data_IF_910041716465
#
_entry.id   IF_910041716465
#
_cell.length_a   1.000
_cell.length_b   1.000
_cell.length_c   1.000
_cell.angle_alpha   90.00
_cell.angle_beta   90.00
_cell.angle_gamma   90.00
#
_symmetry.space_group_name_H-M   'P 1'
#
loop_
_entity.id
_entity.type
_entity.pdbx_description
1 polymer ?
#
# COMPACT_ATOMS: atom_id res chain seq x y z
N UNK A 1 1.94 -6.46 45.81
CA UNK A 1 1.10 -5.07 44.74
C UNK A 1 0.19 -6.08 43.73
N UNK A 2 -0.79 -6.08 43.03
CA UNK A 2 -1.49 -7.16 42.56
C UNK A 2 -1.51 -6.02 40.91
N UNK A 3 -1.29 -6.78 39.68
CA UNK A 3 -1.22 -6.01 39.01
C UNK A 3 -2.41 -7.00 37.83
N UNK A 4 -3.25 -6.76 37.11
CA UNK A 4 -4.20 -6.92 36.41
C UNK A 4 -4.21 -7.32 35.13
N UNK A 5 -4.41 -8.41 34.68
CA UNK A 5 -4.45 -8.91 33.27
C UNK A 5 -5.26 -8.44 32.75
N UNK A 6 -5.44 -7.29 31.54
CA UNK A 6 -6.58 -6.91 30.67
C UNK A 6 -6.74 -7.82 29.51
N UNK A 7 -7.51 -8.68 29.23
CA UNK A 7 -7.87 -9.23 27.91
C UNK A 7 -8.73 -8.10 27.14
N UNK A 8 -8.22 -8.24 26.28
CA UNK A 8 -9.14 -7.50 25.09
C UNK A 8 -9.74 -8.44 23.88
N UNK A 9 -11.09 -8.51 24.09
CA UNK A 9 -12.35 -9.49 23.40
C UNK A 9 -12.69 -8.85 22.27
N UNK A 10 -12.23 -9.93 20.82
CA UNK A 10 -12.27 -9.77 20.00
C UNK A 10 -14.29 -9.71 19.49
N UNK A 11 -15.21 -8.46 19.36
CA UNK A 11 -16.58 -8.52 18.74
C UNK A 11 -16.27 -8.94 17.33
N UNK A 12 -16.94 -10.37 16.89
CA UNK A 12 -17.49 -10.63 15.61
C UNK A 12 -19.24 -10.52 15.78
N UNK A 13 -18.94 -9.54 15.06
CA UNK A 13 -21.02 -9.07 14.47
C UNK A 13 -21.42 -9.95 13.48
N UNK A 14 -22.01 -11.00 13.66
CA UNK A 14 -22.68 -11.87 12.50
C UNK A 14 -23.52 -11.25 12.71
N UNK A 15 -24.26 -11.02 11.38
CA UNK A 15 -25.59 -10.52 11.29
C UNK A 15 -26.21 -11.70 10.75
N UNK A 16 -27.54 -12.05 11.77
CA UNK A 16 -28.28 -13.25 11.09
C UNK A 16 -29.53 -12.71 10.28
N UNK A 17 -30.13 -13.45 9.31
CA UNK A 17 -31.19 -12.72 8.83
C UNK A 17 -32.67 -13.49 9.23
N UNK A 18 -33.38 -12.85 9.85
CA UNK A 18 -34.46 -13.64 10.20
C UNK A 18 -35.37 -14.31 9.42
N UNK A 19 -35.70 -15.55 9.74
CA UNK A 19 -37.12 -16.00 8.88
C UNK A 19 -38.58 -15.67 9.53
N UNK A 20 -39.50 -15.17 9.13
CA UNK A 20 -40.61 -15.30 9.57
C UNK A 20 -41.68 -16.36 8.64
N UNK A 21 -42.64 -17.65 9.49
CA UNK A 21 -42.99 -18.32 8.79
C UNK A 21 -44.61 -18.20 8.61
N UNK A 22 -44.50 -19.33 7.77
CA UNK A 22 -46.13 -19.76 7.18
C UNK A 22 -47.28 -19.62 8.41
N UNK A 23 -48.33 -19.44 7.51
CA UNK A 23 -49.51 -20.42 7.90
C UNK A 23 -51.08 -20.44 7.21
N UNK A 24 -51.38 -21.13 6.52
CA UNK A 24 -52.53 -21.39 5.46
C UNK A 24 -53.94 -20.86 5.85
N UNK A 25 -55.06 -20.12 5.01
CA UNK A 25 -56.24 -20.02 4.65
C UNK A 25 -56.78 -20.63 3.46
N UNK A 26 -57.25 -21.42 3.48
CA UNK A 26 -58.37 -21.73 1.83
C UNK A 26 -59.06 -21.22 1.64
N UNK A 27 -60.00 -21.31 0.37
CA UNK A 27 -61.49 -20.72 0.54
C UNK A 27 -61.55 -20.26 -1.44
N UNK A 28 -62.56 -21.08 -1.85
CA UNK A 28 -63.18 -21.13 -3.43
C UNK A 28 -63.79 -19.77 -3.87
N UNK A 29 -63.61 -19.66 -4.71
CA UNK A 29 -64.69 -18.69 -5.24
C UNK A 29 -64.04 -17.64 -6.97
N UNK A 30 -64.96 -18.16 -7.58
CA UNK A 30 -65.08 -17.33 -8.85
C UNK A 30 -66.27 -17.02 -9.59
N UNK A 31 -66.90 -16.40 -9.98
CA UNK A 31 -66.80 -15.60 -11.39
C UNK A 31 -66.80 -14.35 -11.51
N UNK A 32 -65.96 -13.92 -12.27
CA UNK A 32 -66.82 -12.90 -13.68
C UNK A 32 -66.87 -11.72 -13.55
N UNK A 33 -67.09 -10.92 -14.96
CA UNK A 33 -65.98 -9.73 -14.75
C UNK A 33 -67.20 -8.61 -14.98
N UNK A 34 -65.99 -7.48 -14.85
CA UNK A 34 -66.84 -5.96 -15.25
C UNK A 34 -65.50 -4.97 -15.38
N UNK A 35 -66.00 -4.42 -16.85
CA UNK A 35 -64.75 -3.17 -16.98
C UNK A 35 -64.97 -1.91 -15.85
N UNK A 36 -63.90 -0.82 -16.62
CA UNK A 36 -63.52 0.90 -16.03
C UNK A 36 -62.56 0.74 -15.07
N UNK A 37 -61.68 1.56 -15.08
CA UNK A 37 -61.40 2.94 -15.63
C UNK A 37 -59.75 3.11 -15.18
N UNK A 38 -59.07 3.70 -15.93
CA UNK A 38 -58.06 5.30 -15.94
C UNK A 38 -56.80 4.78 -15.32
N UNK A 39 -55.75 5.50 -15.20
CA UNK A 39 -54.48 5.71 -15.54
C UNK A 39 -54.22 5.55 -13.72
N UNK A 40 -52.89 5.43 -13.32
CA UNK A 40 -51.72 5.64 -13.75
C UNK A 40 -50.54 5.03 -13.86
N UNK A 41 -49.84 4.60 -15.05
CA UNK A 41 -48.53 4.12 -14.83
C UNK A 41 -47.22 5.18 -14.41
N UNK A 42 -46.91 5.11 -13.04
CA UNK A 42 -45.75 5.88 -12.59
C UNK A 42 -44.51 5.50 -13.29
N UNK A 43 -44.19 5.12 -14.29
CA UNK A 43 -43.16 4.74 -14.77
C UNK A 43 -41.45 5.96 -13.95
N UNK A 44 -41.50 5.17 -13.61
CA UNK A 44 -39.91 5.35 -12.37
C UNK A 44 -38.70 5.39 -13.41
N UNK A 45 -38.39 6.38 -14.52
CA UNK A 45 -37.54 6.90 -15.21
C UNK A 45 -35.99 7.18 -14.32
N UNK A 46 -35.20 6.43 -14.22
CA UNK A 46 -33.74 6.74 -13.36
C UNK A 46 -33.29 7.22 -14.30
N UNK A 47 -33.45 8.74 -13.93
CA UNK A 47 -32.28 9.54 -15.21
C UNK A 47 -30.73 8.59 -14.82
N UNK A 48 -30.16 8.37 -15.93
CA UNK A 48 -28.89 7.77 -15.59
C UNK A 48 -27.58 9.32 -15.29
N UNK A 49 -27.46 8.97 -14.39
CA UNK A 49 -26.59 9.93 -13.90
C UNK A 49 -24.83 9.92 -14.42
N UNK A 50 -25.33 10.88 -15.90
CA UNK A 50 -24.00 11.25 -16.29
C UNK A 50 -23.20 12.42 -15.57
N UNK A 51 -22.40 11.74 -14.60
CA UNK A 51 -20.98 12.52 -13.75
C UNK A 51 -20.42 11.76 -14.84
N UNK A 52 -20.20 12.59 -15.79
CA UNK A 52 -18.65 12.86 -17.01
C UNK A 52 -17.30 12.20 -16.21
N UNK A 53 -16.93 11.48 -17.01
CA UNK A 53 -15.83 10.51 -16.19
C UNK A 53 -14.92 11.98 -15.83
N UNK A 54 -14.14 11.67 -14.25
CA UNK A 54 -14.03 12.28 -13.90
C UNK A 54 -11.87 12.65 -14.34
N UNK A 55 -11.72 13.44 -14.80
CA UNK A 55 -10.28 13.84 -15.80
C UNK A 55 -8.96 13.30 -14.88
N UNK A 56 -8.65 12.75 -16.02
CA UNK A 56 -6.61 12.27 -15.75
C UNK A 56 -6.10 13.16 -15.17
N UNK A 57 -5.43 13.56 -13.64
CA UNK A 57 -4.53 14.02 -13.25
C UNK A 57 -3.00 13.66 -13.09
N UNK A 58 -2.16 14.64 -14.07
CA UNK A 58 -0.85 14.50 -13.65
C UNK A 58 -0.56 14.60 -12.45
N UNK A 59 0.45 13.43 -11.54
CA UNK A 59 0.75 13.89 -10.32
C UNK A 59 2.29 13.93 -10.61
N UNK A 60 2.88 14.31 -9.48
CA UNK A 60 4.47 14.50 -9.11
C UNK A 60 4.70 14.02 -7.83
N UNK A 61 5.49 12.80 -7.67
CA UNK A 61 6.02 12.40 -6.23
C UNK A 61 7.53 12.49 -5.96
N UNK A 62 7.71 12.95 -5.08
CA UNK A 62 9.07 13.33 -4.40
C UNK A 62 9.20 12.83 -3.25
N UNK A 63 10.32 11.65 -3.49
CA UNK A 63 10.75 10.93 -1.93
C UNK A 63 12.29 11.73 -1.63
N UNK A 64 12.32 12.41 -0.48
CA UNK A 64 13.11 13.34 -0.39
C UNK A 64 14.20 12.03 1.06
N UNK A 65 15.55 12.48 0.75
CA UNK A 65 15.98 11.71 1.89
C UNK A 65 16.77 12.67 2.57
N UNK A 66 15.84 12.95 4.06
CA UNK A 66 16.65 14.41 4.03
C UNK A 66 18.15 14.62 5.23
N UNK A 67 18.38 15.76 5.01
CA UNK A 67 19.59 16.34 4.95
C UNK A 67 20.43 15.30 6.48
N UNK A 68 19.24 15.18 7.43
CA UNK A 68 19.67 14.45 8.91
C UNK A 68 19.11 12.95 9.09
N UNK A 69 18.64 12.43 7.55
CA UNK A 69 18.51 10.90 7.56
C UNK A 69 19.68 9.91 8.09
N UNK A 70 19.22 8.73 9.04
CA UNK A 70 19.71 7.67 9.33
C UNK A 70 20.16 7.00 8.36
N UNK A 71 19.59 6.73 7.33
CA UNK A 71 19.68 6.21 5.92
C UNK A 71 19.66 6.63 4.80
N UNK A 72 20.39 6.26 3.64
CA UNK A 72 19.86 6.37 2.28
C UNK A 72 18.45 5.91 1.71
N UNK A 73 18.44 6.11 0.49
CA UNK A 73 17.03 5.46 0.30
C UNK A 73 17.08 4.54 -1.16
N UNK A 74 17.24 3.39 -1.40
CA UNK A 74 17.87 3.07 -2.55
C UNK A 74 17.03 3.27 -3.73
N UNK A 75 17.29 2.80 -5.06
CA UNK A 75 16.85 2.74 -6.06
C UNK A 75 14.96 2.06 -5.53
N UNK A 76 14.12 2.13 -6.44
CA UNK A 76 12.81 1.76 -6.04
C UNK A 76 11.69 1.18 -7.55
N UNK A 77 10.84 0.80 -6.61
CA UNK A 77 9.60 0.82 -7.80
C UNK A 77 8.32 1.74 -7.43
N UNK A 78 7.35 2.32 -8.47
CA UNK A 78 5.89 2.74 -8.10
C UNK A 78 6.01 1.85 -9.18
N UNK A 79 3.96 1.94 -8.57
CA UNK A 79 2.89 1.23 -9.63
C UNK A 79 1.85 2.14 -9.51
N UNK A 80 1.01 2.76 -10.16
CA UNK A 80 -0.38 3.28 -10.16
C UNK A 80 -1.19 1.73 -10.46
N UNK A 81 -2.35 1.95 -9.29
CA UNK A 81 -2.93 0.68 -9.93
C UNK A 81 -4.67 0.57 -8.93
N UNK A 82 -5.67 0.10 -9.18
CA UNK A 82 -6.83 0.12 -9.22
C UNK A 82 -7.18 -1.54 -7.89
N UNK A 83 -7.23 -1.21 -6.82
CA UNK A 83 -7.46 -2.66 -5.92
C UNK A 83 -6.20 -3.65 -6.05
N UNK A 84 -6.41 -4.68 -4.96
CA UNK A 84 -5.12 -5.46 -4.89
C UNK A 84 -4.43 -4.57 -3.99
N UNK A 85 -3.20 -5.98 -3.65
CA UNK A 85 -2.18 -5.25 -2.54
C UNK A 85 -0.77 -5.90 -3.85
N UNK A 86 -0.01 -5.00 -4.87
CA UNK A 86 0.63 -5.57 -5.75
C UNK A 86 1.87 -6.20 -5.71
N UNK A 87 2.75 -5.02 -4.29
CA UNK A 87 3.89 -5.38 -4.23
C UNK A 87 3.99 -6.50 -2.84
N UNK A 88 3.12 -6.28 -2.23
CA UNK A 88 3.15 -6.88 -0.82
C UNK A 88 2.02 -7.42 0.16
N UNK A 89 1.64 -7.97 0.71
CA UNK A 89 0.70 -7.97 2.01
C UNK A 89 1.14 -8.02 3.39
N UNK A 90 0.39 -7.33 3.84
CA UNK A 90 1.08 -7.52 5.76
C UNK A 90 0.16 -8.47 6.36
N UNK A 91 1.57 -9.14 6.99
CA UNK A 91 1.22 -10.30 7.85
C UNK A 91 1.50 -11.53 6.73
N UNK A 92 1.38 -11.39 5.86
CA UNK A 92 2.27 -12.61 4.87
C UNK A 92 3.66 -12.79 4.40
N UNK A 93 4.16 -13.75 4.07
CA UNK A 93 5.29 -13.72 3.97
C UNK A 93 5.58 -13.21 2.53
N UNK A 94 6.89 -12.91 2.58
CA UNK A 94 7.44 -12.56 0.59
C UNK A 94 6.99 -13.58 -0.32
N UNK A 95 6.43 -12.83 -1.18
CA UNK A 95 6.36 -13.92 -2.56
C UNK A 95 7.22 -14.73 -3.16
N UNK A 96 8.51 -14.53 -2.74
CA UNK A 96 9.17 -14.45 -3.58
C UNK A 96 9.60 -13.83 -5.06
N UNK A 97 8.96 -12.89 -5.32
CA UNK A 97 8.78 -12.23 -6.53
C UNK A 97 10.02 -10.85 -6.58
N UNK A 98 11.14 -11.26 -5.67
CA UNK A 98 12.15 -10.06 -5.86
C UNK A 98 11.66 -8.79 -4.72
N UNK A 99 11.04 -8.84 -4.05
CA UNK A 99 10.98 -7.55 -2.81
C UNK A 99 12.01 -8.32 -1.80
N UNK A 100 12.75 -9.78 -1.67
CA UNK A 100 13.50 -9.81 -0.51
C UNK A 100 14.98 -9.01 -1.13
N UNK A 101 15.61 -8.96 -3.06
CA UNK A 101 16.32 -8.05 -3.10
C UNK A 101 16.20 -7.24 -3.15
N UNK A 102 15.08 -6.50 -3.28
CA UNK A 102 15.03 -5.38 -3.31
C UNK A 102 15.08 -4.35 -2.11
N UNK A 103 14.58 -4.82 -0.85
CA UNK A 103 14.62 -5.10 0.51
C UNK A 103 16.15 -4.88 1.00
N UNK A 104 16.69 -6.07 0.91
CA UNK A 104 18.31 -6.26 0.93
C UNK A 104 19.24 -5.68 0.44
N UNK A 105 19.05 -5.64 -0.69
CA UNK A 105 20.32 -5.39 -1.66
C UNK A 105 19.32 -3.66 -2.54
N UNK A 106 18.95 -3.52 -2.14
CA UNK A 106 18.47 -2.33 -2.62
C UNK A 106 18.36 -2.08 -4.57
N UNK A 107 18.16 -3.32 -4.99
CA UNK A 107 17.74 -4.28 -6.43
C UNK A 107 16.26 -3.71 -6.68
N UNK A 108 15.76 -3.30 -7.52
CA UNK A 108 14.31 -3.34 -7.53
C UNK A 108 14.30 -4.49 -9.12
N UNK A 109 15.08 -4.56 -10.31
CA UNK A 109 14.74 -5.31 -11.09
C UNK A 109 14.10 -6.36 -10.73
N UNK A 110 14.04 -7.16 -10.32
CA UNK A 110 13.14 -8.43 -10.38
C UNK A 110 11.93 -8.19 -9.95
N UNK A 111 12.00 -7.40 -8.85
CA UNK A 111 10.52 -6.96 -8.35
C UNK A 111 9.56 -6.38 -9.64
N UNK A 112 10.63 -5.05 -10.16
CA UNK A 112 9.50 -4.33 -11.37
C UNK A 112 8.94 -5.14 -12.34
N UNK A 113 10.01 -6.39 -12.63
CA UNK A 113 9.92 -7.09 -13.72
C UNK A 113 8.54 -8.40 -13.26
N UNK A 114 8.31 -8.66 -12.32
CA UNK A 114 7.22 -9.44 -11.85
C UNK A 114 5.85 -8.30 -11.55
N UNK A 115 6.35 -7.48 -11.61
CA UNK A 115 4.54 -6.57 -11.24
C UNK A 115 4.66 -5.88 -12.38
N UNK A 116 3.29 -6.49 -13.41
CA UNK A 116 2.93 -5.62 -14.62
C UNK A 116 2.59 -4.29 -14.30
N UNK A 117 3.11 -3.40 -14.78
CA UNK A 117 2.59 -1.87 -14.83
C UNK A 117 3.52 -0.72 -14.02
N UNK A 118 4.62 -1.67 -13.28
CA UNK A 118 5.42 -1.32 -12.20
C UNK A 118 6.61 -0.26 -13.15
N UNK A 119 7.09 0.28 -12.50
CA UNK A 119 8.02 1.50 -12.96
C UNK A 119 9.40 1.67 -12.01
N UNK A 120 10.37 0.99 -12.23
CA UNK A 120 11.63 1.74 -11.54
C UNK A 120 11.87 3.48 -11.44
N UNK A 121 11.93 4.07 -10.13
CA UNK A 121 13.20 5.40 -10.44
C UNK A 121 14.65 4.85 -9.47
N UNK A 122 15.34 5.06 -10.08
CA UNK A 122 17.23 4.67 -9.78
C UNK A 122 18.19 5.39 -9.90
N UNK A 123 17.67 7.03 -10.05
CA UNK A 123 18.45 8.18 -10.30
C UNK A 123 18.03 9.33 -9.18
N UNK A 124 18.50 9.50 -8.36
CA UNK A 124 18.21 10.93 -7.96
C UNK A 124 18.77 12.16 -8.53
N UNK A 125 17.47 13.08 -8.47
CA UNK A 125 17.28 14.91 -8.85
C UNK A 125 18.86 15.01 -9.21
N UNK A 126 19.26 15.30 -9.91
CA UNK A 126 20.73 15.90 -10.10
C UNK A 126 21.83 14.91 -10.25
N UNK A 127 21.52 13.58 -10.41
CA UNK A 127 22.58 13.04 -10.63
C UNK A 127 22.69 12.38 -11.85
N UNK A 128 23.79 11.68 -12.67
CA UNK A 128 23.88 11.24 -14.03
C UNK A 128 23.43 9.28 -14.04
N UNK A 129 23.84 8.55 -13.05
CA UNK A 129 23.69 7.50 -13.09
C UNK A 129 22.81 6.65 -11.59
N UNK A 130 22.23 5.56 -12.13
CA UNK A 130 21.47 4.98 -11.27
C UNK A 130 22.26 5.01 -9.81
N UNK A 131 21.37 4.94 -8.54
CA UNK A 131 22.34 5.03 -7.31
C UNK A 131 21.35 5.24 -6.18
N UNK A 132 21.76 4.92 -4.65
CA UNK A 132 21.04 5.44 -3.55
C UNK A 132 20.83 7.26 -3.56
N UNK A 133 19.62 7.74 -3.21
CA UNK A 133 19.58 8.76 -2.87
C UNK A 133 19.96 8.98 -1.42
N UNK A 134 21.47 9.33 -1.15
CA UNK A 134 22.19 9.95 -0.13
C UNK A 134 21.10 10.91 0.70
N UNK A 135 21.96 11.14 1.76
CA UNK A 135 20.87 12.43 2.89
C UNK A 135 21.30 13.73 2.07
N UNK A 136 19.77 14.29 1.64
CA UNK A 136 19.73 15.86 1.06
C UNK A 136 19.54 15.67 -0.67
N UNK A 137 19.29 14.17 -1.18
CA UNK A 137 19.13 13.71 -2.04
C UNK A 137 17.71 13.32 -2.31
N UNK A 138 16.40 13.09 -3.39
CA UNK A 138 15.95 12.89 -3.43
C UNK A 138 15.47 12.37 -4.93
N UNK A 139 14.44 11.00 -4.91
CA UNK A 139 13.94 10.90 -6.01
C UNK A 139 12.78 11.50 -6.79
N UNK A 140 12.11 11.65 -7.95
CA UNK A 140 11.22 12.25 -8.16
C UNK A 140 10.79 11.58 -9.85
N UNK A 141 9.54 11.36 -9.73
CA UNK A 141 8.67 10.40 -10.99
C UNK A 141 7.20 11.25 -11.02
N UNK A 142 6.94 10.89 -11.97
CA UNK A 142 5.40 11.74 -12.26
C UNK A 142 4.73 10.33 -13.39
N UNK A 143 3.63 10.75 -13.01
CA UNK A 143 2.38 9.59 -13.66
C UNK A 143 1.71 10.08 -13.74
N UNK A 144 0.58 10.01 -14.80
CA UNK A 144 -1.02 9.81 -14.50
C UNK A 144 -2.26 9.10 -13.66
N UNK A 145 -2.91 9.84 -13.48
CA UNK A 145 -4.26 8.60 -12.81
C UNK A 145 -5.24 9.36 -12.32
N UNK A 146 -6.71 8.73 -12.25
CA UNK A 146 -8.07 9.16 -11.93
C UNK A 146 -8.59 8.80 -10.53
N UNK A 147 -9.33 9.23 -10.52
CA UNK A 147 -10.73 8.49 -9.16
C UNK A 147 -10.51 7.17 -9.02
N UNK A 148 -9.87 6.37 -8.01
CA UNK A 148 -10.00 5.14 -7.67
C UNK A 148 -8.64 4.23 -7.79
N UNK A 149 -7.54 5.16 -8.23
CA UNK A 149 -6.41 4.86 -8.59
C UNK A 149 -5.26 5.07 -7.45
N UNK A 150 -4.48 3.94 -6.84
CA UNK A 150 -3.55 4.32 -5.60
C UNK A 150 -2.28 4.27 -6.47
N UNK A 151 -1.16 4.58 -5.55
CA UNK A 151 0.27 5.03 -5.85
C UNK A 151 0.55 3.76 -4.61
N UNK A 152 1.30 2.60 -4.90
CA UNK A 152 2.32 1.56 -4.22
C UNK A 152 3.77 2.04 -4.78
N UNK A 153 4.40 2.09 -3.81
CA UNK A 153 6.15 2.05 -4.21
C UNK A 153 6.96 1.75 -3.10
N UNK A 154 8.14 0.81 -3.77
CA UNK A 154 9.00 0.67 -2.31
C UNK A 154 10.64 1.18 -2.76
N UNK A 155 10.96 1.44 -1.67
CA UNK A 155 12.32 1.99 -1.26
C UNK A 155 13.46 1.22 -0.05
N UNK A 156 14.40 0.63 -0.40
CA UNK A 156 15.08 -0.19 0.91
C UNK A 156 15.56 1.29 2.04
N UNK A 157 15.46 0.97 3.09
CA UNK A 157 16.27 1.68 4.38
C UNK A 157 17.77 1.09 3.74
N UNK A 158 18.64 1.89 3.53
CA UNK A 158 19.99 1.27 3.01
C UNK A 158 21.02 0.68 4.15
N UNK A 159 20.55 0.76 5.09
CA UNK A 159 21.76 0.75 6.60
C UNK A 159 20.53 -0.49 7.20
N UNK A 160 19.81 -1.28 6.85
CA UNK A 160 19.28 -2.39 7.11
C UNK A 160 19.33 -3.40 6.73
N UNK A 161 19.40 -4.78 7.22
CA UNK A 161 19.43 -5.98 7.14
C UNK A 161 17.66 -6.50 5.38
N UNK A 162 17.08 -5.87 5.87
CA UNK A 162 15.53 -6.01 4.92
C UNK A 162 14.58 -5.55 5.55
N UNK A 163 14.88 -3.76 5.75
CA UNK A 163 13.86 -3.14 5.79
C UNK A 163 13.72 -2.22 4.96
N UNK A 164 11.93 -1.78 4.53
CA UNK A 164 11.98 -0.92 3.29
C UNK A 164 10.80 0.14 3.49
N UNK A 165 10.80 1.26 3.59
CA UNK A 165 9.65 2.12 2.89
C UNK A 165 8.53 1.90 2.38
N UNK A 166 7.38 1.87 2.20
CA UNK A 166 6.58 1.74 1.33
C UNK A 166 5.00 2.45 2.49
N UNK A 167 3.75 2.81 1.60
CA UNK A 167 2.74 2.94 2.05
C UNK A 167 1.65 2.08 2.83
N UNK A 168 1.00 2.13 3.26
CA UNK A 168 0.00 0.62 3.70
C UNK A 168 0.00 -0.21 2.10
N UNK A 169 -0.31 -1.73 2.56
CA UNK A 169 -0.12 -2.77 1.36
C UNK A 169 -1.09 -2.32 0.01
N UNK A 170 -2.32 -1.89 0.82
CA UNK A 170 -3.00 -1.17 -0.57
C UNK A 170 -2.93 -0.16 -1.29
N UNK A 171 -1.68 0.67 -0.62
CA UNK A 171 -1.11 2.15 -1.10
C UNK A 171 -1.72 3.09 -0.82
N UNK A 172 -1.09 4.30 -1.06
CA UNK A 172 -1.84 5.94 -1.26
C UNK A 172 -2.76 6.16 -1.94
N UNK A 173 -4.04 5.99 -1.24
CA UNK A 173 -5.40 6.64 -2.58
C UNK A 173 -5.54 7.96 -3.13
N UNK A 174 -4.86 8.12 -4.33
CA UNK A 174 -4.55 9.76 -5.36
C UNK A 174 -5.96 10.22 -5.45
N UNK A 175 -6.77 10.24 -4.51
CA UNK A 175 -8.41 11.29 -4.91
C UNK A 175 -9.00 11.07 -3.49
N UNK A 176 -9.65 11.92 -3.22
CA UNK A 176 -10.92 12.09 -2.23
C UNK A 176 -11.96 12.35 -3.01
N UNK A 177 -13.27 11.41 -3.66
CA UNK A 177 -13.92 11.46 -4.82
C UNK A 177 -12.88 12.29 -6.40
N UNK A 178 -13.35 13.34 -6.45
CA UNK A 178 -12.81 13.82 -7.94
C UNK A 178 -11.61 14.65 -7.55
N UNK A 179 -11.42 14.97 -5.78
CA UNK A 179 -10.18 15.80 -6.10
C UNK A 179 -8.85 15.35 -5.84
N UNK A 180 -7.83 15.48 -5.92
CA UNK A 180 -6.40 14.98 -5.93
C UNK A 180 -6.12 15.11 -4.60
N UNK A 181 -5.42 13.85 -4.30
CA UNK A 181 -4.70 13.98 -2.90
C UNK A 181 -3.16 14.30 -2.75
N UNK A 182 -3.35 15.67 -2.51
CA UNK A 182 -1.88 16.33 -2.39
C UNK A 182 -0.99 16.76 -1.27
N UNK A 183 0.06 16.93 -0.83
CA UNK A 183 0.46 17.65 0.26
C UNK A 183 1.93 16.72 0.69
N UNK A 184 2.37 16.77 2.12
CA UNK A 184 3.73 16.22 2.60
C UNK A 184 2.26 14.84 2.97
N UNK A 185 2.88 13.54 2.80
CA UNK A 185 2.10 12.29 3.01
C UNK A 185 3.56 11.08 3.37
N UNK A 186 4.05 11.92 4.02
CA UNK A 186 5.34 11.60 5.12
C UNK A 186 4.75 10.32 6.05
N UNK A 187 3.33 10.81 6.90
CA UNK A 187 2.88 9.90 7.48
C UNK A 187 2.01 8.74 7.28
N UNK A 188 1.90 8.67 5.73
CA UNK A 188 1.49 7.84 5.34
C UNK A 188 2.13 6.47 4.65
N UNK A 189 3.72 6.88 4.85
CA UNK A 189 5.05 5.90 4.61
C UNK A 189 4.97 4.86 6.01
N UNK A 190 5.09 4.32 5.99
CA UNK A 190 5.90 2.93 7.01
C UNK A 190 7.10 2.18 6.64
N UNK A 191 7.97 1.87 7.42
CA UNK A 191 9.31 1.58 7.29
C UNK A 191 8.68 -0.35 7.56
N UNK A 192 8.52 -0.91 7.31
CA UNK A 192 8.27 -1.92 7.00
C UNK A 192 9.44 -3.10 6.99
N UNK A 193 9.80 -4.50 7.16
CA UNK A 193 10.33 -5.31 7.71
C UNK A 193 10.16 -6.44 6.76
N UNK A 194 10.71 -6.96 5.65
CA UNK A 194 10.51 -7.63 4.78
C UNK A 194 10.06 -9.65 5.41
N UNK A 195 11.07 -9.71 6.76
CA UNK A 195 10.76 -10.99 6.88
C UNK A 195 11.82 -11.90 5.97
N UNK A 196 12.67 -11.95 5.48
CA UNK A 196 13.29 -12.14 4.91
C UNK A 196 15.21 -12.58 5.12
N UNK A 197 15.60 -11.67 6.07
CA UNK A 197 17.23 -11.79 6.67
C UNK A 197 17.00 -11.03 8.15
N UNK A 198 17.70 -11.58 9.09
CA UNK A 198 17.66 -11.56 10.44
C UNK A 198 18.57 -9.96 10.45
N UNK A 199 17.36 -9.24 11.70
CA UNK A 199 18.15 -8.27 11.46
C UNK A 199 19.33 -7.78 12.26
N UNK A 200 19.98 -7.23 11.94
CA UNK A 200 20.99 -6.42 12.85
C UNK A 200 21.12 -5.26 13.30
N UNK A 201 22.23 -4.27 13.98
CA UNK A 201 21.70 -2.94 14.09
C UNK A 201 21.78 -1.91 12.90
N UNK A 202 20.74 -1.25 13.26
CA UNK A 202 20.97 -0.41 11.44
C UNK A 202 21.95 0.71 11.18
N UNK A 203 23.02 0.00 10.58
CA UNK A 203 24.04 1.18 9.83
C UNK A 203 25.50 0.59 10.81
N UNK A 204 24.84 -0.92 11.67
CA UNK A 204 26.14 -1.42 12.14
C UNK A 204 26.56 -2.68 11.90
N UNK A 205 25.57 -3.69 11.20
CA UNK A 205 25.33 -5.01 10.73
C UNK A 205 26.48 -5.09 9.80
N UNK A 206 26.92 -6.42 9.69
CA UNK A 206 27.86 -6.48 8.88
C UNK A 206 27.36 -7.40 7.43
N UNK A 207 25.94 -7.84 7.74
CA UNK A 207 25.55 -8.70 6.16
C UNK A 207 24.56 -7.60 5.81
N UNK A 208 24.03 -6.31 6.18
CA UNK A 208 23.89 -5.30 5.56
C UNK A 208 24.21 -4.50 4.06
N UNK A 209 23.50 -4.13 3.59
CA UNK A 209 24.12 -3.81 1.86
C UNK A 209 25.39 -3.01 1.62
N UNK A 210 25.33 -2.37 2.42
CA UNK A 210 26.85 -1.32 2.61
C UNK A 210 28.09 -1.76 2.69
N UNK A 211 27.95 -2.93 3.65
CA UNK A 211 28.75 -4.04 4.31
C UNK A 211 29.23 -5.10 3.90
N UNK A 212 27.98 -5.70 3.33
CA UNK A 212 28.13 -7.23 2.76
C UNK A 212 29.09 -7.41 1.42
N UNK A 213 29.80 -8.79 1.24
CA UNK A 213 30.64 -8.72 0.85
C UNK A 213 30.42 -9.46 -1.00
N UNK A 214 29.16 -9.39 -0.73
CA UNK A 214 27.82 -9.90 -2.15
C UNK A 214 26.72 -9.65 -1.73
N UNK A 215 25.81 -9.92 -3.02
CA UNK A 215 24.31 -9.67 -2.35
C UNK A 215 23.74 -11.32 -1.64
N UNK A 216 22.35 -10.54 -0.95
CA UNK A 216 22.14 -11.43 -0.35
C UNK A 216 22.87 -12.34 0.96
N UNK A 217 23.40 -11.61 2.01
CA UNK A 217 24.70 -12.47 2.59
C UNK A 217 23.89 -11.99 3.76
N UNK A 218 23.63 -12.85 4.81
CA UNK A 218 23.05 -13.21 6.19
C UNK A 218 22.24 -14.21 6.36
N UNK A 219 21.99 -14.23 7.79
CA UNK A 219 21.32 -15.50 8.15
C UNK A 219 19.54 -14.88 7.56
N UNK A 220 19.11 -15.89 6.64
CA UNK A 220 18.24 -15.87 6.17
C UNK A 220 16.85 -16.08 7.15
N UNK A 221 15.86 -15.46 6.89
CA UNK A 221 14.59 -15.72 8.15
C UNK A 221 12.91 -15.85 7.05
N UNK A 222 12.25 -16.64 7.75
CA UNK A 222 10.85 -16.61 6.56
C UNK A 222 9.50 -16.34 7.60
N UNK A 223 9.50 -14.93 7.95
CA UNK A 223 9.22 -14.20 8.52
C UNK A 223 7.62 -13.25 7.83
N UNK A 224 6.30 -13.15 8.51
CA UNK A 224 5.82 -12.13 7.65
C UNK A 224 6.03 -10.97 7.46
N UNK A 225 5.85 -10.02 6.34
CA UNK A 225 5.98 -8.57 5.90
C UNK A 225 5.04 -8.31 7.13
N UNK A 226 5.52 -7.13 8.03
CA UNK A 226 5.44 -6.51 9.00
C UNK A 226 5.68 -5.13 9.64
N UNK A 227 4.98 -4.16 9.40
CA UNK A 227 5.84 -2.67 10.23
C UNK A 227 7.12 -3.10 11.24
N UNK A 228 8.15 -2.54 10.81
CA UNK A 228 9.27 -2.55 11.71
C UNK A 228 9.25 -2.54 13.28
N UNK A 229 8.22 -1.76 13.50
CA UNK A 229 7.67 -1.35 14.89
C UNK A 229 7.35 -2.63 15.39
N UNK A 230 6.90 -3.35 14.94
CA UNK A 230 6.01 -4.48 15.43
C UNK A 230 6.83 -5.90 15.84
N UNK A 231 8.63 -5.66 15.18
CA UNK A 231 9.49 -6.79 15.71
C UNK A 231 9.99 -6.74 16.58
N UNK A 232 10.02 -5.65 17.46
CA UNK A 232 10.62 -6.05 18.65
C UNK A 232 11.91 -6.36 18.36
N UNK A 233 12.87 -5.95 17.78
CA UNK A 233 14.31 -6.66 17.63
C UNK A 233 15.13 -5.41 18.81
N UNK A 234 14.69 -4.64 19.39
CA UNK A 234 15.30 -3.80 20.27
C UNK A 234 16.57 -2.93 19.76
N UNK A 235 16.13 -2.87 18.31
CA UNK A 235 16.97 -1.76 17.79
C UNK A 235 15.97 -0.12 17.12
N UNK A 236 16.99 0.67 16.87
CA UNK A 236 16.30 2.08 16.72
C UNK A 236 16.75 2.13 15.25
N UNK A 237 15.14 2.99 14.45
CA UNK A 237 15.78 2.67 12.82
C UNK A 237 14.97 4.68 12.89
N UNK A 238 16.06 5.48 12.70
CA UNK A 238 15.56 6.49 12.24
C UNK A 238 15.31 6.69 10.84
N UNK A 239 14.27 7.94 10.96
CA UNK A 239 13.34 8.51 9.97
C UNK A 239 14.36 8.96 8.74
N UNK A 240 14.39 8.25 7.72
CA UNK A 240 15.17 8.53 6.58
C UNK A 240 14.12 8.93 5.37
N UNK A 241 13.29 8.99 5.44
CA UNK A 241 12.41 9.47 4.10
C UNK A 241 10.79 10.74 4.19
N UNK A 242 10.92 11.89 3.26
CA UNK A 242 9.94 12.95 3.68
C UNK A 242 8.97 12.11 1.97
N UNK A 243 8.03 12.65 1.75
CA UNK A 243 6.94 12.12 1.22
C UNK A 243 6.38 13.10 0.70
N UNK A 244 6.48 14.04 -0.78
CA UNK A 244 5.67 14.90 -1.23
C UNK A 244 5.15 14.79 -2.31
N UNK A 245 3.74 14.93 -2.52
CA UNK A 245 2.97 14.57 -3.84
C UNK A 245 2.57 15.60 -4.51
N UNK A 246 2.15 16.18 -5.12
CA UNK A 246 1.66 17.51 -6.02
C UNK A 246 0.49 16.65 -7.29
N UNK A 247 -0.28 17.81 -7.60
CA UNK A 247 -0.82 17.24 -9.13
C UNK A 247 -0.76 18.38 -9.48
N UNK A 248 -1.58 18.22 -11.16
CA UNK A 248 -1.70 19.27 -11.79
C UNK A 248 -3.23 18.63 -13.11
#
# INVERSE_FOLDING_TARGET
MKFALIALSAVMILAACDKVPNSPVGGTGKPQPSAATGAETNVYSPTPSTTAPAAMKTFTVTLETPADAASPLSPGIFIVHRGGMPIFSMGQKDRGQGLEAQAEDGNPATLAAAIPGAKVFDTPVGDSKPGPATPGKKFQFSFSAQPGDYLSFTTMFGQSNDAFYAPADMGIPLFNGNSPIVGDMTSKVILWDAGTEMNQEPGKGADQAPRQAGTNMGAAESEAIVPIAERKDGFSYGQSLRLMIEAK
#
